data_IF_792258202470
#
_entry.id   IF_792258202470
#
_cell.length_a   1.000
_cell.length_b   1.000
_cell.length_c   1.000
_cell.angle_alpha   90.00
_cell.angle_beta   90.00
_cell.angle_gamma   90.00
#
_symmetry.space_group_name_H-M   'P 1'
#
loop_
_entity.id
_entity.type
_entity.pdbx_description
1 polymer ?
#
# COMPACT_ATOMS: atom_id res chain seq x y z
N UNK A 1 -12.04 16.98 18.41
CA UNK A 1 -11.97 15.35 17.66
C UNK A 1 -11.89 14.58 17.86
N UNK A 2 -11.87 13.81 18.23
CA UNK A 2 -12.05 11.84 18.55
C UNK A 2 -10.54 11.61 16.76
N UNK A 3 -9.68 10.81 17.34
CA UNK A 3 -8.47 10.96 16.61
C UNK A 3 -8.84 9.23 16.33
N UNK A 4 -9.32 9.06 15.33
CA UNK A 4 -9.68 7.72 14.82
C UNK A 4 -8.16 7.13 14.76
N UNK A 5 -8.18 6.08 15.82
CA UNK A 5 -6.43 4.86 15.75
C UNK A 5 -6.27 4.11 15.61
N UNK A 6 -7.54 3.77 14.70
CA UNK A 6 -8.03 2.22 14.45
C UNK A 6 -8.65 1.86 13.68
N UNK A 7 -8.66 1.28 12.56
CA UNK A 7 -9.63 0.75 11.16
C UNK A 7 -9.46 -0.82 10.96
N UNK A 8 -10.81 -1.09 11.62
CA UNK A 8 -10.93 -2.49 11.13
C UNK A 8 -11.63 -2.95 9.48
N UNK A 9 -10.82 -3.90 8.93
CA UNK A 9 -11.28 -3.54 7.29
C UNK A 9 -11.51 -4.86 6.62
N UNK A 10 -12.14 -5.69 6.05
CA UNK A 10 -12.48 -6.67 5.13
C UNK A 10 -12.19 -6.42 3.84
N UNK A 11 -11.28 -7.02 3.23
CA UNK A 11 -10.53 -7.01 1.95
C UNK A 11 -10.86 -8.51 0.92
N UNK A 12 -11.28 -7.56 -0.19
CA UNK A 12 -11.48 -8.86 -1.12
C UNK A 12 -10.37 -9.36 -1.96
N UNK A 13 -9.60 -10.28 -1.70
CA UNK A 13 -9.10 -11.05 -2.20
C UNK A 13 -8.89 -11.25 -3.20
N UNK A 14 -9.96 -11.19 -4.29
CA UNK A 14 -10.30 -11.41 -5.75
C UNK A 14 -10.03 -10.65 -6.65
N UNK A 15 -9.82 -8.78 -5.63
CA UNK A 15 -9.16 -8.00 -6.36
C UNK A 15 -8.54 -7.12 -5.89
N UNK A 16 -7.31 -7.70 -5.71
CA UNK A 16 -5.81 -7.32 -5.01
C UNK A 16 -5.53 -5.93 -5.66
N UNK A 17 -5.90 -5.68 -6.68
CA UNK A 17 -5.48 -3.92 -6.97
C UNK A 17 -5.86 -2.83 -6.33
N UNK A 18 -7.49 -3.35 -7.05
CA UNK A 18 -8.42 -2.34 -6.83
C UNK A 18 -8.40 -1.60 -4.95
N UNK A 19 -8.43 -3.62 -4.28
CA UNK A 19 -8.43 -3.10 -2.94
C UNK A 19 -7.10 -2.62 -2.33
N UNK A 20 -5.96 -2.66 -2.82
CA UNK A 20 -4.64 -2.02 -2.01
C UNK A 20 -4.97 -0.33 -2.88
N UNK A 21 -5.13 -0.14 -3.29
CA UNK A 21 -5.60 1.51 -4.05
C UNK A 21 -6.69 1.49 -2.69
N UNK A 22 -7.89 1.09 -2.65
CA UNK A 22 -8.21 1.53 -1.81
C UNK A 22 -8.21 2.03 -0.32
N UNK A 23 -7.26 0.89 0.53
CA UNK A 23 -6.94 0.70 1.68
C UNK A 23 -5.69 2.19 1.76
N UNK A 24 -4.98 2.75 0.30
CA UNK A 24 -3.67 3.45 0.44
C UNK A 24 -5.42 5.05 0.15
N UNK A 25 -5.55 4.96 0.11
CA UNK A 25 -6.79 6.46 -0.05
C UNK A 25 -7.12 6.42 1.00
N UNK A 26 -7.93 5.15 2.25
CA UNK A 26 -8.38 5.89 3.85
C UNK A 26 -7.27 6.17 4.32
N UNK A 27 -5.71 5.59 4.45
CA UNK A 27 -4.97 6.20 5.02
C UNK A 27 -4.57 7.91 4.73
N UNK A 28 -4.44 7.85 3.06
CA UNK A 28 -4.24 9.41 2.86
C UNK A 28 -5.11 10.48 3.49
N UNK A 29 -6.79 9.59 3.73
CA UNK A 29 -7.91 10.97 4.06
C UNK A 29 -7.49 10.78 5.30
N UNK A 30 -7.13 9.52 6.11
CA UNK A 30 -6.85 10.07 7.85
C UNK A 30 -4.88 10.96 7.94
N UNK A 31 -4.38 11.55 6.81
CA UNK A 31 -3.37 11.97 6.78
C UNK A 31 -3.28 13.52 6.25
N UNK A 32 -3.78 14.28 6.38
CA UNK A 32 -4.22 15.49 5.37
C UNK A 32 -2.90 16.15 5.69
N UNK A 33 -2.09 16.64 4.41
CA UNK A 33 -1.15 17.43 4.43
C UNK A 33 0.38 16.67 4.32
N UNK A 34 0.36 15.18 4.35
CA UNK A 34 1.29 14.39 4.09
C UNK A 34 0.88 13.29 2.96
N UNK A 35 -0.03 13.73 2.14
CA UNK A 35 -0.65 12.89 1.29
C UNK A 35 0.97 12.10 0.14
N UNK A 36 1.45 12.95 -0.64
CA UNK A 36 2.79 12.93 -1.10
C UNK A 36 3.53 12.05 -0.99
N UNK A 37 4.18 12.34 0.57
CA UNK A 37 5.65 11.87 1.29
C UNK A 37 4.93 10.20 1.29
N UNK A 38 3.50 9.84 1.62
CA UNK A 38 2.89 8.79 1.67
C UNK A 38 3.23 8.15 1.04
N UNK A 39 2.58 8.67 -0.20
CA UNK A 39 2.45 8.14 -1.77
C UNK A 39 3.96 7.50 -2.20
N UNK A 40 4.83 8.33 -2.17
CA UNK A 40 6.47 8.27 -2.64
C UNK A 40 6.79 7.22 -1.41
N UNK A 41 6.81 7.31 -0.40
CA UNK A 41 7.13 6.15 0.37
C UNK A 41 6.21 4.70 -0.13
N UNK A 42 5.42 4.67 -0.13
CA UNK A 42 4.60 3.23 -0.77
C UNK A 42 5.34 3.13 -1.84
N UNK A 43 5.07 3.79 -3.20
CA UNK A 43 5.56 3.14 -4.42
C UNK A 43 6.88 2.49 -4.21
N UNK A 44 7.92 3.43 -3.54
CA UNK A 44 9.18 2.97 -2.86
C UNK A 44 8.93 1.22 -2.76
N UNK A 45 8.17 1.36 -1.39
CA UNK A 45 8.08 0.19 -0.95
C UNK A 45 7.75 -1.06 -1.51
N UNK A 46 6.56 -0.89 -2.55
CA UNK A 46 6.09 -1.82 -3.71
C UNK A 46 7.08 -2.11 -4.78
N UNK A 47 7.92 -0.89 -5.35
CA UNK A 47 8.91 -0.90 -6.44
C UNK A 47 9.97 -2.34 -5.62
N UNK A 48 10.71 -1.88 -4.83
CA UNK A 48 11.57 -2.62 -3.92
C UNK A 48 10.69 -4.12 -3.54
N UNK A 49 9.84 -4.47 -3.38
CA UNK A 49 9.04 -5.96 -3.13
C UNK A 49 8.91 -6.61 -4.22
N UNK A 50 8.82 -5.66 -5.49
CA UNK A 50 8.76 -6.26 -6.65
C UNK A 50 10.38 -6.82 -7.58
N UNK A 51 11.03 -5.51 -7.64
CA UNK A 51 12.44 -6.16 -7.40
C UNK A 51 13.47 -7.14 -6.58
N UNK A 52 12.90 -7.89 -5.77
CA UNK A 52 12.64 -8.80 -4.76
C UNK A 52 12.26 -9.95 -5.80
N UNK A 53 10.96 -9.68 -5.77
CA UNK A 53 10.33 -11.18 -6.67
C UNK A 53 10.96 -11.47 -7.76
N UNK A 54 11.07 -10.39 -8.48
CA UNK A 54 12.11 -10.67 -9.90
C UNK A 54 13.48 -11.16 -9.96
N UNK A 55 14.20 -10.51 -8.80
CA UNK A 55 15.72 -11.12 -8.89
C UNK A 55 15.01 -13.07 -8.32
N UNK A 56 14.35 -13.18 -7.31
CA UNK A 56 13.97 -14.99 -7.02
C UNK A 56 13.61 -15.70 -8.77
N UNK A 57 13.02 -15.15 -9.72
CA UNK A 57 12.70 -15.72 -10.79
C UNK A 57 13.89 -15.98 -11.52
N UNK A 58 14.54 -14.55 -11.50
CA UNK A 58 16.00 -14.30 -12.33
C UNK A 58 16.92 -16.00 -11.60
N UNK A 59 16.83 -16.37 -10.46
CA UNK A 59 17.68 -17.78 -9.59
C UNK A 59 17.43 -18.75 -10.05
N UNK A 60 16.04 -19.30 -10.77
CA UNK A 60 15.59 -20.41 -10.92
C UNK A 60 15.30 -20.35 -12.51
N UNK A 61 15.68 -19.93 -13.11
CA UNK A 61 15.80 -19.49 -14.69
C UNK A 61 17.79 -20.86 -15.09
#
# INVERSE_FOLDING_TARGET
MAKVTKVELQIDLSAPVEEIAAVVNIMLDAHPGRQIDILEAVDHAIGEALAKLQAFDKQEE
#
